data_IF_452599373094
#
_entry.id   IF_452599373094
#
_cell.length_a   1.000
_cell.length_b   1.000
_cell.length_c   1.000
_cell.angle_alpha   90.00
_cell.angle_beta   90.00
_cell.angle_gamma   90.00
#
_symmetry.space_group_name_H-M   'P 1'
#
loop_
_entity.id
_entity.type
_entity.pdbx_description
1 polymer ?
#
# COMPACT_ATOMS: atom_id res chain seq x y z
N UNK A 1 12.00 -9.94 15.22
CA UNK A 1 12.35 -8.59 14.34
C UNK A 1 12.79 -7.95 14.39
N UNK A 2 13.65 -6.99 13.64
CA UNK A 2 14.95 -5.80 14.34
C UNK A 2 14.74 -4.74 13.62
N UNK A 3 13.85 -4.84 12.70
CA UNK A 3 13.42 -3.70 11.80
C UNK A 3 12.01 -3.80 11.26
N UNK A 4 11.37 -2.84 10.98
CA UNK A 4 10.56 -1.97 10.05
C UNK A 4 10.59 -1.50 8.37
N UNK A 5 9.72 -1.94 7.45
CA UNK A 5 9.79 -1.05 6.20
C UNK A 5 8.45 -0.80 5.70
N UNK A 6 7.92 0.02 5.84
CA UNK A 6 6.45 0.51 5.60
C UNK A 6 6.46 1.15 3.84
N UNK A 7 6.30 0.82 2.87
CA UNK A 7 6.29 1.81 1.42
C UNK A 7 4.76 1.74 0.72
N UNK A 8 4.40 2.98 0.50
CA UNK A 8 3.42 3.67 -0.04
C UNK A 8 1.94 3.65 1.12
N UNK A 9 1.81 2.41 1.74
CA UNK A 9 0.54 2.29 2.09
C UNK A 9 0.77 2.28 3.99
N UNK A 10 0.23 3.17 4.80
CA UNK A 10 0.57 3.86 5.79
C UNK A 10 0.50 2.73 7.07
N UNK A 11 0.51 2.88 8.28
CA UNK A 11 0.21 1.55 9.85
C UNK A 11 -1.04 1.29 8.85
N UNK A 12 -1.72 0.21 9.23
CA UNK A 12 -3.26 -0.29 8.79
C UNK A 12 -4.24 0.50 9.78
N UNK A 13 -3.72 0.57 11.16
CA UNK A 13 -4.80 1.18 12.17
C UNK A 13 -4.76 3.15 11.75
N UNK A 14 -3.68 3.38 10.94
CA UNK A 14 -3.59 4.89 10.64
C UNK A 14 -4.40 5.28 9.49
N UNK A 15 -4.57 3.98 8.60
CA UNK A 15 -5.15 3.90 7.83
C UNK A 15 -6.38 3.73 7.47
N UNK A 16 -7.11 2.77 8.84
CA UNK A 16 -8.28 2.70 9.54
C UNK A 16 -9.30 3.89 9.76
N UNK A 17 -8.11 4.78 10.84
CA UNK A 17 -8.62 6.23 11.04
C UNK A 17 -8.75 7.46 10.22
N UNK A 18 -7.78 7.42 8.90
CA UNK A 18 -8.46 7.94 7.76
C UNK A 18 -9.64 7.50 7.10
N UNK A 19 -9.91 6.27 7.04
CA UNK A 19 -10.81 5.58 6.22
C UNK A 19 -12.39 6.03 7.34
N UNK A 20 -12.29 6.53 8.02
CA UNK A 20 -13.55 6.80 8.94
C UNK A 20 -13.52 8.25 8.99
N UNK A 21 -12.47 9.21 9.06
CA UNK A 21 -12.53 10.62 9.32
C UNK A 21 -12.02 11.98 8.08
N UNK A 22 -11.42 11.17 7.46
CA UNK A 22 -10.82 11.92 6.05
C UNK A 22 -11.85 11.81 4.67
N UNK A 23 -12.90 12.83 4.60
CA UNK A 23 -13.06 12.18 2.84
C UNK A 23 -12.61 12.14 2.05
N UNK A 24 -10.88 12.29 1.95
CA UNK A 24 -10.31 12.65 0.23
C UNK A 24 -9.88 10.26 0.60
N UNK A 25 -9.85 10.19 1.53
CA UNK A 25 -9.31 8.91 2.02
C UNK A 25 -10.46 8.06 1.36
N UNK A 26 -11.66 8.15 2.07
CA UNK A 26 -13.08 7.43 1.68
C UNK A 26 -13.15 7.42 0.10
N UNK A 27 -12.99 8.96 -0.23
CA UNK A 27 -13.33 8.98 -1.59
C UNK A 27 -12.20 7.83 -2.62
N UNK A 28 -11.11 8.07 -2.28
CA UNK A 28 -9.96 7.03 -2.60
C UNK A 28 -9.77 5.75 -2.27
N UNK A 29 -10.75 5.06 -1.76
CA UNK A 29 -11.04 4.36 -1.00
C UNK A 29 -12.23 3.21 -1.73
N UNK A 30 -13.14 3.71 -2.58
CA UNK A 30 -14.69 3.72 -3.10
C UNK A 30 -14.15 1.93 -3.41
N UNK A 31 -13.49 2.13 -4.34
CA UNK A 31 -13.23 0.76 -5.41
C UNK A 31 -12.96 -0.70 -3.69
N UNK A 32 -12.51 -0.28 -2.90
CA UNK A 32 -12.29 -1.30 -1.75
C UNK A 32 -14.06 -2.08 -2.02
N UNK A 33 -15.34 -1.55 -1.67
CA UNK A 33 -16.49 -2.11 -2.71
C UNK A 33 -16.70 -2.80 -3.74
N UNK A 34 -16.53 -2.74 -4.44
CA UNK A 34 -15.90 -3.76 -5.46
C UNK A 34 -15.52 -4.35 -5.06
N UNK A 35 -13.97 -5.05 -4.45
CA UNK A 35 -13.27 -5.65 -4.69
C UNK A 35 -14.11 -7.06 -3.12
N UNK A 36 -14.80 -6.27 -2.75
CA UNK A 36 -15.86 -7.02 -1.54
C UNK A 36 -17.03 -7.84 -1.92
N UNK A 37 -17.37 -7.31 -3.48
CA UNK A 37 -18.69 -8.22 -3.84
C UNK A 37 -17.83 -9.54 -4.10
N UNK A 38 -19.05 -10.92 -4.01
CA UNK A 38 -18.79 -11.96 -4.08
C UNK A 38 -18.26 -12.52 -5.14
N UNK A 39 -17.12 -13.56 -5.08
CA UNK A 39 -16.47 -14.43 -6.33
C UNK A 39 -17.26 -15.11 -6.91
N UNK A 40 -17.64 -15.22 -8.08
CA UNK A 40 -16.28 -14.46 -9.35
C UNK A 40 -16.22 -13.26 -9.60
N UNK A 41 -17.38 -12.15 -9.16
CA UNK A 41 -17.67 -10.95 -9.91
C UNK A 41 -16.82 -9.79 -10.31
N UNK A 42 -16.02 -9.23 -9.34
CA UNK A 42 -14.79 -8.34 -10.02
C UNK A 42 -13.37 -9.23 -10.41
N UNK A 43 -13.64 -10.16 -10.08
CA UNK A 43 -12.23 -11.03 -11.29
C UNK A 43 -12.86 -10.96 -12.43
N UNK A 44 -13.80 -11.55 -12.73
CA UNK A 44 -14.69 -11.73 -13.94
C UNK A 44 -14.87 -10.15 -14.74
N UNK A 45 -15.01 -9.29 -14.31
CA UNK A 45 -14.06 -8.04 -14.64
C UNK A 45 -12.95 -7.40 -15.09
N UNK A 46 -12.08 -7.60 -13.91
CA UNK A 46 -10.72 -7.57 -13.89
C UNK A 46 -10.03 -7.85 -15.02
N UNK A 47 -10.24 -9.57 -15.54
CA UNK A 47 -10.00 -10.31 -16.12
C UNK A 47 -10.19 -10.16 -17.93
N UNK A 48 -11.83 -9.47 -17.54
CA UNK A 48 -12.21 -9.04 -19.11
C UNK A 48 -11.72 -7.71 -19.58
N UNK A 49 -10.95 -6.71 -18.36
CA UNK A 49 -10.44 -5.36 -18.82
C UNK A 49 -9.24 -5.65 -19.49
N UNK A 50 -8.48 -6.58 -19.22
CA UNK A 50 -6.99 -7.37 -19.76
C UNK A 50 -6.29 -6.06 -18.30
N UNK A 51 -4.47 -6.42 -18.85
CA UNK A 51 -3.96 -5.63 -18.48
C UNK A 51 -4.30 -4.59 -17.90
N UNK A 52 -3.86 -3.72 -16.62
CA UNK A 52 -4.39 -2.94 -15.81
C UNK A 52 -2.95 -1.84 -16.64
N UNK A 53 -3.34 -0.46 -16.48
CA UNK A 53 -2.67 1.09 -16.96
C UNK A 53 -1.88 1.48 -15.58
N UNK A 54 -0.85 1.10 -14.58
CA UNK A 54 -0.81 1.51 -13.90
C UNK A 54 0.08 2.91 -13.88
N UNK A 55 -0.28 3.83 -13.20
CA UNK A 55 0.77 4.90 -13.63
C UNK A 55 2.19 4.90 -13.01
N UNK A 56 2.89 5.28 -13.94
CA UNK A 56 4.56 4.89 -13.13
C UNK A 56 4.91 3.82 -13.46
N UNK A 57 4.60 2.79 -13.92
CA UNK A 57 4.55 1.35 -14.27
C UNK A 57 4.73 0.78 -15.59
N UNK A 58 6.03 0.53 -16.01
CA UNK A 58 5.78 -0.24 -17.21
C UNK A 58 5.02 -0.74 -17.76
N UNK A 59 4.50 -0.62 -19.25
CA UNK A 59 3.22 -1.21 -19.70
C UNK A 59 3.36 -3.23 -19.72
N UNK A 60 5.39 -3.57 -19.82
CA UNK A 60 5.43 -5.03 -20.00
C UNK A 60 5.42 -5.56 -18.24
N UNK A 61 5.47 -4.47 -17.80
CA UNK A 61 5.13 -5.10 -15.99
C UNK A 61 3.69 -5.52 -15.69
N UNK A 62 3.00 -4.92 -16.65
CA UNK A 62 1.46 -4.43 -16.10
C UNK A 62 0.88 -5.69 -16.38
N UNK A 63 1.50 -6.28 -17.76
CA UNK A 63 1.28 -7.34 -18.74
C UNK A 63 1.62 -8.74 -17.87
N UNK A 64 2.78 -8.51 -17.29
CA UNK A 64 3.16 -9.56 -16.69
C UNK A 64 2.58 -9.45 -15.15
N UNK A 65 2.23 -8.76 -14.34
CA UNK A 65 1.57 -8.34 -13.22
C UNK A 65 -0.09 -9.55 -13.84
N UNK A 66 -0.90 -8.63 -15.13
CA UNK A 66 -1.81 -9.69 -15.40
C UNK A 66 -1.97 -10.69 -15.18
N UNK A 67 -0.94 -11.45 -15.97
CA UNK A 67 -0.68 -12.48 -16.81
C UNK A 67 -0.36 -13.61 -15.61
N UNK A 68 0.27 -12.79 -14.09
CA UNK A 68 -0.13 -13.58 -12.81
C UNK A 68 -1.35 -14.26 -11.64
N UNK A 69 -1.42 -12.64 -12.30
CA UNK A 69 -3.27 -12.61 -11.84
C UNK A 69 -3.70 -13.52 -12.35
N UNK A 70 -4.20 -13.49 -13.81
CA UNK A 70 -4.79 -14.51 -14.21
C UNK A 70 -4.93 -15.80 -14.26
N UNK A 71 -4.05 -16.34 -12.98
CA UNK A 71 -4.04 -18.12 -12.90
C UNK A 71 -5.47 -18.08 -11.90
N UNK A 72 -6.04 -19.42 -12.11
CA UNK A 72 -7.20 -19.99 -11.61
C UNK A 72 -6.59 -19.54 -9.90
N UNK A 73 -7.42 -18.52 -9.56
CA UNK A 73 -7.85 -18.98 -7.93
C UNK A 73 -7.03 -17.64 -7.52
N UNK A 74 -6.03 -17.06 -8.55
CA UNK A 74 -4.52 -15.99 -8.06
C UNK A 74 -5.60 -14.59 -7.85
N UNK A 75 -7.00 -13.98 -8.29
CA UNK A 75 -7.69 -12.74 -8.05
C UNK A 75 -7.97 -12.70 -7.03
N UNK A 76 -8.86 -14.26 -7.06
CA UNK A 76 -9.59 -14.53 -5.58
C UNK A 76 -8.65 -14.52 -4.09
N UNK A 77 -7.53 -14.84 -4.27
CA UNK A 77 -6.98 -14.59 -3.36
C UNK A 77 -6.64 -13.33 -2.99
N UNK A 78 -6.17 -12.02 -3.93
CA UNK A 78 -5.98 -11.06 -3.75
C UNK A 78 -7.04 -10.40 -2.78
N UNK A 79 -7.98 -10.72 -3.59
CA UNK A 79 -9.47 -9.66 -3.71
C UNK A 79 -9.89 -10.63 -2.10
N UNK A 80 -9.80 -11.80 -1.37
CA UNK A 80 -10.26 -12.18 -0.56
C UNK A 80 -9.78 -11.30 0.99
N UNK A 81 -8.35 -10.48 0.88
CA UNK A 81 -7.78 -9.72 1.51
C UNK A 81 -8.45 -8.45 1.71
N UNK A 82 -9.29 -8.14 1.13
CA UNK A 82 -10.35 -7.34 1.05
C UNK A 82 -12.24 -7.73 1.68
N UNK A 83 -12.04 -8.47 1.02
CA UNK A 83 -13.21 -9.10 2.02
C UNK A 83 -13.26 -9.45 3.24
N UNK A 84 -12.15 -9.88 3.76
CA UNK A 84 -11.95 -10.44 5.41
C UNK A 84 -11.54 -9.11 6.01
N UNK A 85 -10.89 -8.13 5.51
CA UNK A 85 -10.35 -6.83 6.43
C UNK A 85 -11.71 -5.63 6.68
N UNK A 86 -12.06 -5.59 7.65
CA UNK A 86 -12.86 -4.60 8.28
C UNK A 86 -12.30 -3.37 8.57
N UNK A 87 -10.71 -3.21 8.02
CA UNK A 87 -10.01 -1.96 8.68
C UNK A 87 -10.30 -2.26 10.63
N UNK A 88 -10.58 -3.07 11.51
CA UNK A 88 -10.60 -3.13 12.68
C UNK A 88 -9.48 -4.00 13.29
N UNK A 89 -9.16 -4.01 14.57
CA UNK A 89 -8.05 -4.44 15.19
C UNK A 89 -6.32 -4.40 15.14
N UNK A 90 -6.34 -3.27 14.36
CA UNK A 90 -5.15 -2.50 14.17
C UNK A 90 -4.47 -1.29 15.27
N UNK A 91 -4.48 -1.81 16.50
CA UNK A 91 -4.49 -0.73 17.68
C UNK A 91 -2.81 -1.59 18.06
N UNK A 92 -2.14 -2.55 17.30
CA UNK A 92 -0.95 -2.57 18.32
C UNK A 92 0.08 -1.85 17.35
N UNK A 93 0.83 -1.10 18.18
CA UNK A 93 1.77 -0.08 17.91
C UNK A 93 3.11 -0.85 16.99
N UNK A 94 4.22 -0.36 16.71
CA UNK A 94 5.59 -0.64 15.90
C UNK A 94 6.74 -0.42 16.97
N UNK A 95 6.84 -1.03 18.00
CA UNK A 95 8.14 -0.85 19.06
C UNK A 95 9.44 -0.87 17.81
N UNK A 96 10.07 -1.66 16.77
CA UNK A 96 11.10 -1.22 16.51
C UNK A 96 11.40 -0.20 15.28
N UNK A 97 12.85 0.19 15.19
CA UNK A 97 13.02 0.86 14.00
C UNK A 97 12.30 0.68 12.74
N UNK A 98 11.47 1.85 12.82
CA UNK A 98 10.51 1.86 11.16
C UNK A 98 11.09 3.10 10.38
N UNK A 99 11.12 2.90 8.81
CA UNK A 99 10.95 3.25 8.02
C UNK A 99 9.82 3.38 7.43
N UNK A 100 8.77 4.21 7.02
CA UNK A 100 7.56 4.80 6.42
C UNK A 100 7.95 5.51 4.95
N UNK A 101 7.94 4.80 3.52
CA UNK A 101 8.45 5.51 2.62
C UNK A 101 6.67 5.93 1.79
N UNK A 102 6.57 7.00 1.44
CA UNK A 102 5.45 7.56 1.28
C UNK A 102 5.61 8.66 0.15
N UNK A 103 4.47 9.08 -0.55
CA UNK A 103 4.39 10.10 -2.01
C UNK A 103 3.49 10.89 -1.82
N UNK A 104 3.87 12.24 -2.60
CA UNK A 104 3.09 13.18 -2.38
C UNK A 104 1.93 13.11 -3.40
N UNK A 105 1.67 12.74 -4.19
CA UNK A 105 0.75 12.21 -5.25
C UNK A 105 0.21 10.78 -5.75
N UNK A 106 0.41 9.96 -4.28
CA UNK A 106 -0.50 8.81 -4.35
C UNK A 106 -1.94 8.80 -4.09
N UNK A 107 -2.78 8.29 -5.01
CA UNK A 107 -4.11 8.63 -5.28
C UNK A 107 -5.07 7.76 -4.42
N UNK A 108 -4.31 6.51 -3.72
CA UNK A 108 -4.97 5.29 -2.62
C UNK A 108 -4.43 5.61 -1.25
N UNK A 109 -3.66 6.84 -1.27
CA UNK A 109 -3.32 7.03 0.15
C UNK A 109 -3.55 8.18 0.74
N UNK A 110 -4.53 9.15 1.34
CA UNK A 110 -4.20 10.07 1.80
C UNK A 110 -3.44 10.57 3.00
N UNK A 111 -2.94 11.90 3.05
CA UNK A 111 -2.02 12.93 3.36
C UNK A 111 -2.04 12.20 4.62
N UNK A 112 -3.93 12.57 5.75
CA UNK A 112 -3.89 12.02 6.37
C UNK A 112 -3.82 11.08 7.31
N UNK A 113 -3.76 9.64 6.74
CA UNK A 113 -2.60 8.22 6.76
C UNK A 113 -2.06 8.67 7.08
N UNK A 114 -0.58 9.10 6.18
CA UNK A 114 0.83 9.23 6.07
C UNK A 114 1.05 10.16 7.62
N UNK A 115 0.43 10.89 7.98
CA UNK A 115 0.57 12.20 8.88
C UNK A 115 0.58 11.20 10.27
N UNK A 116 -0.67 10.20 10.17
CA UNK A 116 -1.33 9.55 11.72
C UNK A 116 -0.41 8.31 12.10
N UNK A 117 0.82 7.84 10.96
CA UNK A 117 1.27 6.66 11.00
C UNK A 117 2.65 7.23 12.60
N UNK A 118 3.30 8.05 12.56
CA UNK A 118 4.10 8.27 13.43
C UNK A 118 3.46 8.08 14.86
N UNK A 119 1.98 7.94 14.87
CA UNK A 119 1.04 7.55 16.25
C UNK A 119 0.74 6.28 16.68
N UNK A 120 1.82 5.70 15.34
CA UNK A 120 1.34 3.87 15.86
C UNK A 120 2.95 3.84 16.07
N UNK A 121 4.31 4.05 15.77
CA UNK A 121 5.14 3.55 16.13
C UNK A 121 5.99 4.28 17.28
N UNK A 122 6.20 3.53 18.35
CA UNK A 122 7.14 3.44 19.83
C UNK A 122 8.49 3.59 19.42
N UNK A 123 8.82 3.01 18.48
CA UNK A 123 10.31 2.71 18.34
C UNK A 123 10.73 4.08 17.30
N UNK A 124 11.82 3.94 17.30
CA UNK A 124 12.38 5.31 16.14
C UNK A 124 11.97 5.23 14.64
N UNK A 125 11.35 6.09 14.66
CA UNK A 125 10.85 6.69 13.18
C UNK A 125 11.10 7.67 12.43
N UNK A 126 11.30 7.04 11.08
CA UNK A 126 11.76 8.03 9.61
C UNK A 126 10.77 8.05 9.00
N UNK A 127 10.14 9.10 7.79
CA UNK A 127 9.47 9.34 7.55
C UNK A 127 9.89 9.33 5.97
N UNK A 128 10.13 9.04 4.79
CA UNK A 128 10.72 9.48 3.50
C UNK A 128 9.51 9.79 2.79
N UNK A 129 8.98 11.06 2.62
CA UNK A 129 8.10 11.64 1.91
C UNK A 129 8.51 12.13 0.89
N UNK A 130 8.12 11.28 -0.29
CA UNK A 130 9.12 11.44 -1.79
C UNK A 130 7.99 12.39 -2.50
N UNK A 131 8.47 13.03 -3.07
CA UNK A 131 7.56 14.43 -3.92
C UNK A 131 7.48 14.19 -5.24
N UNK A 132 5.91 14.05 -5.83
CA UNK A 132 6.07 14.25 -7.51
C UNK A 132 5.67 12.49 -7.69
N UNK A 133 5.95 11.83 -6.92
CA UNK A 133 5.55 10.25 -6.92
C UNK A 133 4.12 9.96 -6.73
N UNK A 134 3.23 8.84 -7.04
CA UNK A 134 2.34 8.01 -6.98
C UNK A 134 2.52 6.73 -6.23
N UNK A 135 1.35 6.27 -6.29
CA UNK A 135 1.38 4.85 -5.59
C UNK A 135 2.61 3.42 -5.66
N UNK A 136 3.14 3.74 -6.66
CA UNK A 136 4.07 2.39 -6.79
C UNK A 136 5.39 2.91 -6.77
N UNK A 137 5.69 3.48 -5.91
CA UNK A 137 7.08 4.02 -5.55
C UNK A 137 8.08 3.05 -6.35
N UNK A 138 8.42 1.83 -5.58
CA UNK A 138 8.96 0.87 -6.20
C UNK A 138 9.76 0.97 -7.28
N UNK A 139 7.77 0.87 -8.67
CA UNK A 139 8.36 0.83 -9.70
C UNK A 139 8.68 2.65 -10.32
N UNK A 140 8.03 3.39 -9.45
CA UNK A 140 8.36 4.71 -10.16
C UNK A 140 9.82 5.06 -9.44
N UNK A 141 10.27 4.44 -8.82
CA UNK A 141 11.97 5.44 -8.60
C UNK A 141 12.44 4.36 -7.32
N UNK A 142 12.99 2.91 -8.38
CA UNK A 142 13.64 1.69 -8.23
C UNK A 142 15.20 2.17 -7.31
N UNK A 143 15.74 2.73 -7.60
CA UNK A 143 16.98 3.27 -7.35
C UNK A 143 16.91 4.03 -5.50
N UNK A 144 16.37 5.21 -5.75
CA UNK A 144 16.05 5.64 -4.72
C UNK A 144 15.14 5.06 -3.42
N UNK A 145 14.40 3.90 -3.77
CA UNK A 145 13.98 2.49 -3.00
C UNK A 145 14.82 2.05 -1.99
N UNK A 146 15.60 1.54 -3.37
CA UNK A 146 16.62 0.85 -3.15
C UNK A 146 17.57 1.42 -1.80
N UNK A 147 18.16 2.80 -2.49
CA UNK A 147 19.11 3.41 -1.71
C UNK A 147 18.23 3.30 0.14
N UNK A 148 16.69 3.86 -0.14
CA UNK A 148 16.24 4.33 1.44
C UNK A 148 16.35 3.22 2.45
N UNK A 149 15.77 1.58 1.58
CA UNK A 149 15.88 0.48 2.36
C UNK A 149 17.22 0.33 2.57
N UNK A 150 18.51 0.18 1.78
CA UNK A 150 19.83 0.52 2.14
C UNK A 150 20.21 0.71 3.53
N UNK A 151 20.07 1.97 3.60
CA UNK A 151 20.45 3.06 4.47
C UNK A 151 19.31 2.93 5.79
N UNK A 152 18.25 2.25 5.78
CA UNK A 152 17.57 2.09 7.12
C UNK A 152 18.32 0.77 7.41
N UNK A 153 18.40 -0.08 6.79
CA UNK A 153 18.86 -1.75 7.18
C UNK A 153 20.12 -1.48 7.70
N UNK A 154 21.31 -0.33 7.34
CA UNK A 154 22.37 -0.22 8.16
C UNK A 154 22.28 0.62 9.04
N UNK A 155 21.00 1.40 9.44
CA UNK A 155 20.86 1.74 10.64
C UNK A 155 20.68 1.31 12.01
N UNK A 156 20.19 0.14 11.77
CA UNK A 156 19.55 -1.33 12.63
C UNK A 156 21.20 -1.70 13.62
N UNK A 157 20.72 -1.50 14.59
CA UNK A 157 21.71 -2.27 15.53
C UNK A 157 22.05 -3.35 15.49
N UNK A 158 23.00 -4.07 15.71
CA UNK A 158 23.07 -5.41 15.41
C UNK A 158 22.97 -6.20 16.62
#
# INVERSE_FOLDING_TARGET
>A
MRSLTAVSVPHLGAFAEALRTDPVQQEASTYMDVFRQPAPGPENMMLASGPPKLPGVDPAKCAEYFRRLSRPGALTGVLNWYRANDFEGYEQRVAVPTLFIASTKDPMVAPSGVRATKNRVTGPYRLENLDGLGHFIPEEAPDLTSRLLLRHLASVPS
#
